data_IF_207350741758
#
_entry.id   IF_207350741758
#
_cell.length_a   1.000
_cell.length_b   1.000
_cell.length_c   1.000
_cell.angle_alpha   90.00
_cell.angle_beta   90.00
_cell.angle_gamma   90.00
#
_symmetry.space_group_name_H-M   'P 1'
#
loop_
_entity.id
_entity.type
_entity.pdbx_description
1 polymer ?
#
# COMPACT_ATOMS: atom_id res chain seq x y z
N UNK A 1 -14.97 13.65 15.69
CA UNK A 1 -14.13 13.27 15.32
C UNK A 1 -13.51 14.00 13.60
N UNK A 2 -13.80 12.81 12.38
CA UNK A 2 -13.72 13.15 11.54
C UNK A 2 -13.96 14.87 10.82
N UNK A 3 -14.47 15.06 11.18
CA UNK A 3 -14.86 16.67 11.00
C UNK A 3 -13.94 17.22 11.28
N UNK A 4 -13.54 17.24 12.31
CA UNK A 4 -12.56 18.40 13.48
C UNK A 4 -11.46 18.07 13.21
N UNK A 5 -10.94 17.02 12.54
CA UNK A 5 -9.66 16.79 11.72
C UNK A 5 -9.44 17.84 10.73
N UNK A 6 -10.40 17.16 9.45
CA UNK A 6 -10.40 18.27 8.40
C UNK A 6 -10.41 19.45 8.33
N UNK A 7 -11.18 20.56 9.51
CA UNK A 7 -10.67 21.30 9.68
C UNK A 7 -9.88 21.63 10.04
N UNK A 8 -9.33 21.51 11.43
CA UNK A 8 -8.23 21.64 12.30
C UNK A 8 -6.75 21.59 10.91
N UNK A 9 -6.93 20.52 10.69
CA UNK A 9 -5.48 20.52 9.99
C UNK A 9 -5.89 20.95 8.19
N UNK A 10 -6.55 20.31 7.91
CA UNK A 10 -6.59 20.92 5.85
C UNK A 10 -6.51 22.09 6.07
N UNK A 11 -7.81 23.28 6.70
CA UNK A 11 -8.06 23.69 6.08
C UNK A 11 -7.18 25.41 6.44
N UNK A 12 -6.42 25.20 7.99
CA UNK A 12 -5.38 26.42 8.09
C UNK A 12 -4.25 26.66 7.03
N UNK A 13 -3.80 25.35 6.23
CA UNK A 13 -3.08 25.35 5.15
C UNK A 13 -2.86 25.30 4.07
N UNK A 14 -3.75 26.12 3.42
CA UNK A 14 -4.17 26.20 2.35
C UNK A 14 -3.40 27.21 1.66
N UNK A 15 -3.51 28.08 2.21
CA UNK A 15 -2.66 29.42 1.52
C UNK A 15 -1.41 29.04 1.59
N UNK A 16 -0.40 27.90 2.85
CA UNK A 16 0.44 27.67 2.21
C UNK A 16 1.03 26.40 1.47
N UNK A 17 -0.16 25.45 1.27
CA UNK A 17 -0.24 24.64 0.25
C UNK A 17 0.04 25.15 -1.30
N UNK A 18 -0.98 26.79 -1.43
CA UNK A 18 -0.85 27.15 -2.66
C UNK A 18 0.31 27.94 -3.26
N UNK A 19 0.97 28.42 -2.08
CA UNK A 19 2.43 29.29 -2.28
C UNK A 19 3.46 27.89 -2.71
N UNK A 20 3.26 27.01 -2.11
CA UNK A 20 3.78 25.82 -2.58
C UNK A 20 3.99 24.97 -3.83
N UNK A 21 2.90 25.08 -4.12
CA UNK A 21 2.19 24.35 -5.69
C UNK A 21 2.94 25.26 -6.53
N UNK A 22 2.80 27.04 -6.45
CA UNK A 22 3.77 28.15 -7.10
C UNK A 22 5.11 27.49 -7.03
N UNK A 23 5.84 27.44 -6.04
CA UNK A 23 7.51 27.37 -5.96
C UNK A 23 7.84 25.83 -6.84
N UNK A 24 6.84 24.95 -6.14
CA UNK A 24 7.60 23.56 -6.70
C UNK A 24 7.17 23.22 -8.25
N UNK A 25 6.14 24.17 -9.27
CA UNK A 25 5.71 24.33 -10.60
C UNK A 25 7.08 25.30 -11.59
N UNK A 26 7.26 26.31 -10.31
CA UNK A 26 8.33 27.03 -10.69
C UNK A 26 9.82 26.03 -10.94
N UNK A 27 10.01 25.43 -10.19
CA UNK A 27 11.26 24.49 -9.75
C UNK A 27 11.02 23.37 -11.13
N UNK A 28 9.91 22.53 -11.04
CA UNK A 28 9.49 21.91 -12.12
C UNK A 28 9.95 22.52 -13.58
N UNK A 29 9.31 23.55 -13.96
CA UNK A 29 9.81 24.32 -15.63
C UNK A 29 11.37 24.21 -15.63
N UNK A 30 12.12 24.87 -14.29
CA UNK A 30 13.39 25.00 -14.84
C UNK A 30 13.95 23.97 -14.99
N UNK A 31 13.88 22.59 -14.66
CA UNK A 31 13.95 21.45 -14.76
C UNK A 31 13.15 20.77 -16.41
N UNK A 32 12.62 21.31 -17.04
CA UNK A 32 11.71 21.28 -18.73
C UNK A 32 10.59 20.55 -18.30
N UNK A 33 9.87 20.52 -17.49
CA UNK A 33 8.57 19.96 -16.91
C UNK A 33 7.52 20.66 -17.31
N UNK A 34 6.53 20.57 -17.75
CA UNK A 34 5.05 21.75 -17.63
C UNK A 34 4.64 22.15 -16.11
N UNK A 35 4.67 21.35 -15.56
CA UNK A 35 4.20 21.06 -13.89
C UNK A 35 4.92 19.93 -13.60
N UNK A 36 4.67 20.13 -11.70
CA UNK A 36 5.23 19.40 -11.04
C UNK A 36 4.43 17.32 -11.41
N UNK A 37 3.09 17.76 -11.77
CA UNK A 37 2.71 16.46 -11.86
C UNK A 37 2.66 15.77 -13.79
N UNK A 38 3.41 16.49 -14.57
CA UNK A 38 3.99 16.05 -15.23
C UNK A 38 5.51 15.39 -15.17
N UNK A 39 6.25 15.58 -14.43
CA UNK A 39 7.41 15.72 -13.71
C UNK A 39 7.25 14.03 -12.80
N UNK A 40 6.34 14.22 -11.87
CA UNK A 40 5.94 12.74 -11.13
C UNK A 40 5.91 11.86 -12.25
N UNK A 41 5.21 12.26 -13.43
CA UNK A 41 4.37 10.92 -13.99
C UNK A 41 5.89 10.60 -15.23
N UNK A 42 6.83 11.44 -15.53
CA UNK A 42 7.52 11.10 -16.10
C UNK A 42 8.90 10.05 -15.47
N UNK A 43 8.72 9.58 -14.79
CA UNK A 43 9.16 8.41 -13.70
C UNK A 43 8.96 6.81 -13.78
N UNK A 44 7.61 7.12 -14.94
CA UNK A 44 7.29 5.64 -15.54
C UNK A 44 7.48 5.47 -16.67
N UNK A 45 8.43 5.54 -17.30
CA UNK A 45 9.00 5.31 -18.47
C UNK A 45 7.79 5.45 -19.62
N UNK A 46 7.12 6.60 -19.28
CA UNK A 46 5.57 7.08 -20.33
C UNK A 46 5.42 8.44 -20.32
N UNK A 47 5.10 8.89 -21.05
CA UNK A 47 4.42 10.72 -21.11
C UNK A 47 2.79 10.13 -19.81
N UNK A 48 3.13 11.44 -19.39
CA UNK A 48 2.15 11.89 -18.55
C UNK A 48 0.55 11.23 -18.77
N UNK A 49 0.23 11.45 -20.35
CA UNK A 49 -0.72 10.91 -20.71
C UNK A 49 -0.85 9.28 -20.67
N UNK A 50 -0.21 8.89 -21.27
CA UNK A 50 0.57 7.16 -21.38
C UNK A 50 -0.03 6.49 -19.93
N UNK A 51 0.87 7.21 -18.93
CA UNK A 51 0.61 7.12 -17.92
C UNK A 51 -0.72 7.27 -16.95
N UNK A 52 -1.67 8.33 -17.31
CA UNK A 52 -2.87 8.59 -16.96
C UNK A 52 -3.73 7.42 -17.52
N UNK A 53 -3.64 7.10 -19.01
CA UNK A 53 -4.17 6.03 -19.68
C UNK A 53 -3.92 4.90 -18.78
N UNK A 54 -2.93 4.52 -18.36
CA UNK A 54 -2.45 3.20 -18.17
C UNK A 54 -3.09 2.99 -16.96
N UNK A 55 -3.25 3.64 -15.83
CA UNK A 55 -3.92 3.74 -14.77
C UNK A 55 -5.41 3.44 -14.59
N UNK A 56 -5.92 4.54 -15.60
CA UNK A 56 -7.27 4.27 -15.69
C UNK A 56 -7.87 3.01 -16.61
N UNK A 57 -6.81 2.50 -16.89
CA UNK A 57 -7.17 0.94 -17.64
C UNK A 57 -6.95 0.01 -16.36
N UNK A 58 -6.38 -0.04 -15.76
CA UNK A 58 -5.77 -0.96 -14.59
C UNK A 58 -6.97 -0.88 -13.32
N UNK A 59 -7.77 0.77 -13.28
CA UNK A 59 -8.46 1.14 -12.55
C UNK A 59 -9.91 0.42 -12.88
N UNK A 60 -10.62 -0.08 -14.63
CA UNK A 60 -11.27 -0.34 -14.85
C UNK A 60 -11.50 -1.56 -14.70
N UNK A 61 -10.46 -2.69 -15.21
CA UNK A 61 -10.19 -3.94 -14.87
C UNK A 61 -10.85 -4.29 -13.31
N UNK A 62 -10.37 -3.35 -12.50
CA UNK A 62 -11.06 -4.25 -10.76
C UNK A 62 -12.29 -3.02 -10.45
N UNK A 63 -13.06 -2.18 -11.04
CA UNK A 63 -14.23 -1.27 -10.49
C UNK A 63 -14.88 -2.25 -10.28
N UNK A 64 -15.36 -3.33 -10.79
CA UNK A 64 -16.38 -4.37 -11.26
C UNK A 64 -16.27 -4.94 -9.57
N UNK A 65 -15.33 -5.35 -8.72
CA UNK A 65 -14.99 -5.56 -7.96
C UNK A 65 -15.38 -4.54 -6.55
N UNK A 66 -14.82 -3.34 -7.11
CA UNK A 66 -14.66 -2.59 -6.15
C UNK A 66 -16.31 -2.43 -5.58
N UNK A 67 -17.18 -1.89 -6.60
CA UNK A 67 -18.55 -1.86 -6.50
C UNK A 67 -19.22 -2.67 -6.25
N UNK A 68 -18.64 -3.93 -6.57
CA UNK A 68 -19.84 -5.08 -6.03
C UNK A 68 -19.04 -5.23 -4.05
N UNK A 69 -18.19 -4.75 -3.50
CA UNK A 69 -17.45 -4.53 -2.44
C UNK A 69 -18.11 -3.77 -1.88
N UNK A 70 -18.42 -2.37 -2.65
CA UNK A 70 -19.11 -1.08 -2.34
C UNK A 70 -20.70 -1.32 -1.76
N UNK A 71 -21.29 -2.21 -2.83
CA UNK A 71 -22.79 -2.09 -2.45
C UNK A 71 -23.05 -3.17 -1.70
N UNK A 72 -22.04 -4.10 -0.94
CA UNK A 72 -21.98 -5.14 0.08
C UNK A 72 -21.81 -4.49 1.33
N UNK A 73 -20.44 -3.90 1.32
CA UNK A 73 -20.13 -2.62 2.72
C UNK A 73 -21.73 -1.37 3.22
N UNK A 74 -21.79 -1.36 2.07
CA UNK A 74 -23.17 -0.52 2.28
C UNK A 74 -24.49 -0.80 2.59
N UNK A 75 -24.61 -1.96 2.24
CA UNK A 75 -26.11 -2.95 2.77
C UNK A 75 -25.65 -2.80 4.10
N UNK A 76 -24.51 -4.07 4.47
CA UNK A 76 -24.19 -4.15 6.35
C UNK A 76 -24.41 -2.75 6.47
N UNK A 77 -23.61 -1.54 6.36
CA UNK A 77 -24.16 -0.09 7.13
C UNK A 77 -25.25 0.35 7.63
N UNK A 78 -26.26 0.00 6.20
CA UNK A 78 -27.34 0.13 6.31
C UNK A 78 -28.26 -0.71 7.20
N UNK A 79 -28.33 -2.21 7.59
CA UNK A 79 -28.54 -2.94 8.18
C UNK A 79 -28.37 -2.33 9.40
N UNK A 80 -27.30 -1.86 9.88
CA UNK A 80 -27.11 -1.46 11.19
C UNK A 80 -27.78 -0.38 11.73
N UNK A 81 -27.01 0.72 10.88
CA UNK A 81 -27.44 2.27 11.22
C UNK A 81 -28.69 2.93 10.52
N UNK A 82 -29.65 1.87 9.85
CA UNK A 82 -30.60 2.30 8.80
C UNK A 82 -30.77 3.42 8.28
N UNK A 83 -31.47 3.74 7.53
CA UNK A 83 -31.73 4.66 6.03
C UNK A 83 -31.39 5.87 6.53
N UNK A 84 -31.80 6.62 7.39
CA UNK A 84 -31.26 8.03 8.45
C UNK A 84 -30.04 8.22 8.05
N UNK A 85 -29.38 7.32 8.88
CA UNK A 85 -27.58 7.67 8.77
C UNK A 85 -26.59 6.92 7.69
N UNK A 86 -27.14 6.09 6.74
CA UNK A 86 -26.58 4.75 5.61
C UNK A 86 -28.20 4.94 5.04
N UNK A 87 -27.84 6.07 3.71
CA UNK A 87 -28.83 5.14 2.96
C UNK A 87 -28.80 4.00 2.52
N UNK A 88 -29.65 2.74 1.76
CA UNK A 88 -29.20 1.56 1.09
C UNK A 88 -28.99 1.60 -0.45
N UNK A 89 -28.71 3.31 -1.13
CA UNK A 89 -28.71 3.50 -2.42
C UNK A 89 -27.51 4.80 -2.38
N UNK A 90 -26.73 5.20 -2.80
CA UNK A 90 -26.36 6.31 -3.66
C UNK A 90 -24.54 5.77 -2.49
N UNK A 91 -23.96 6.90 -2.35
CA UNK A 91 -22.67 6.99 -1.49
C UNK A 91 -22.44 6.00 0.30
N UNK A 92 -21.33 5.86 0.47
CA UNK A 92 -21.21 5.77 2.20
C UNK A 92 -20.75 6.93 2.38
N UNK A 93 -21.42 7.12 4.26
CA UNK A 93 -20.50 8.10 4.90
C UNK A 93 -19.30 7.58 4.83
N UNK A 94 -18.25 9.07 4.57
CA UNK A 94 -16.75 8.27 4.99
C UNK A 94 -16.64 7.97 6.57
N UNK A 95 -17.16 8.95 7.38
CA UNK A 95 -17.01 8.69 8.24
C UNK A 95 -17.44 6.96 9.05
N UNK A 96 -18.12 6.02 8.21
CA UNK A 96 -18.67 4.94 9.16
C UNK A 96 -17.76 3.70 8.52
N UNK A 97 -16.65 4.25 7.87
CA UNK A 97 -15.67 3.33 7.10
C UNK A 97 -14.08 3.10 7.82
N UNK A 98 -14.25 3.38 9.15
CA UNK A 98 -13.30 2.82 10.34
C UNK A 98 -11.92 3.72 9.96
N UNK A 99 -11.73 4.46 8.80
CA UNK A 99 -10.54 5.06 8.49
C UNK A 99 -10.70 6.45 8.29
N UNK A 100 -9.83 7.51 8.91
CA UNK A 100 -10.19 8.69 8.69
C UNK A 100 -10.32 9.96 7.50
N UNK A 101 -9.88 9.02 6.40
CA UNK A 101 -9.76 8.90 4.95
C UNK A 101 -10.50 8.44 4.54
N UNK A 102 -11.18 7.21 4.71
CA UNK A 102 -11.87 5.79 4.14
C UNK A 102 -11.30 5.34 3.23
N UNK A 103 -10.05 5.36 3.03
CA UNK A 103 -8.73 4.45 2.64
C UNK A 103 -8.88 3.29 2.25
N UNK A 104 -9.23 2.47 3.42
CA UNK A 104 -9.32 1.22 3.89
C UNK A 104 -10.34 0.75 4.63
N UNK A 105 -10.87 -0.23 4.36
CA UNK A 105 -11.98 -0.44 5.06
C UNK A 105 -12.02 -1.84 6.23
N UNK A 106 -10.83 -2.54 6.58
CA UNK A 106 -10.64 -3.03 7.43
C UNK A 106 -11.02 -3.40 8.56
N UNK A 107 -10.58 -2.21 9.14
CA UNK A 107 -11.30 -1.61 11.00
C UNK A 107 -13.12 -2.09 11.13
N UNK A 108 -13.51 -2.04 10.01
CA UNK A 108 -15.08 -2.07 10.57
C UNK A 108 -15.55 -3.85 9.94
N UNK A 109 -14.30 -4.75 9.32
CA UNK A 109 -14.49 -6.27 9.29
C UNK A 109 -15.62 -6.48 10.23
N UNK A 110 -15.67 -7.07 11.65
CA UNK A 110 -16.68 -6.94 12.46
C UNK A 110 -17.95 -6.74 12.34
N UNK A 111 -18.45 -5.76 11.40
CA UNK A 111 -19.66 -4.80 11.03
C UNK A 111 -20.47 -5.89 10.22
N UNK A 112 -19.68 -6.09 9.71
CA UNK A 112 -20.19 -6.63 7.81
C UNK A 112 -19.61 -8.22 7.55
N UNK A 113 -18.90 -8.63 8.65
CA UNK A 113 -18.45 -10.13 8.41
C UNK A 113 -19.54 -10.74 8.09
N UNK A 114 -19.94 -11.85 6.84
CA UNK A 114 -20.29 -12.95 6.70
C UNK A 114 -20.89 -13.74 7.85
N UNK A 115 -22.07 -13.94 8.41
CA UNK A 115 -22.68 -15.17 8.92
C UNK A 115 -21.70 -15.67 9.21
N UNK A 116 -20.55 -16.23 10.56
CA UNK A 116 -20.20 -17.69 10.67
C UNK A 116 -18.64 -17.39 10.03
N UNK A 117 -18.21 -15.86 9.55
CA UNK A 117 -17.07 -15.59 9.12
C UNK A 117 -16.11 -14.57 9.82
N UNK A 118 -16.69 -14.36 10.54
CA UNK A 118 -16.18 -13.37 11.83
C UNK A 118 -15.05 -14.04 12.50
N UNK A 119 -15.11 -14.37 12.89
CA UNK A 119 -13.63 -15.39 13.88
C UNK A 119 -13.02 -16.10 12.78
N UNK A 120 -11.86 -15.31 12.42
CA UNK A 120 -10.66 -16.22 11.34
C UNK A 120 -10.00 -17.06 12.21
N UNK A 121 -10.04 -17.65 13.45
CA UNK A 121 -9.64 -18.61 14.45
C UNK A 121 -7.95 -18.00 14.81
N UNK A 122 -7.79 -17.21 14.18
CA UNK A 122 -6.47 -16.70 14.82
C UNK A 122 -5.98 -15.04 14.90
N UNK A 123 -5.18 -14.37 15.63
CA UNK A 123 -4.76 -12.98 15.53
C UNK A 123 -3.63 -12.82 15.62
N UNK A 124 -2.46 -12.75 14.92
CA UNK A 124 -1.05 -12.83 14.48
C UNK A 124 -0.41 -11.93 16.18
N UNK A 125 -0.63 -11.05 16.69
CA UNK A 125 -0.20 -10.40 17.56
C UNK A 125 -0.43 -11.11 18.62
N UNK A 126 -1.66 -12.27 19.21
CA UNK A 126 -1.67 -12.86 20.36
C UNK A 126 -0.91 -14.07 19.71
N UNK A 127 -1.07 -15.05 18.54
CA UNK A 127 0.39 -15.65 18.70
C UNK A 127 1.43 -15.19 19.27
N UNK A 128 2.23 -14.10 18.58
CA UNK A 128 3.51 -13.76 18.68
C UNK A 128 3.19 -13.65 20.86
N UNK A 129 2.85 -12.54 21.23
CA UNK A 129 2.37 -12.20 22.84
C UNK A 129 2.72 -13.82 23.37
N UNK A 130 1.88 -14.65 23.11
CA UNK A 130 1.77 -16.04 23.70
C UNK A 130 3.02 -16.80 23.69
N UNK A 131 3.76 -16.49 22.23
CA UNK A 131 5.38 -17.27 22.19
C UNK A 131 6.31 -16.11 23.05
N UNK A 132 5.90 -15.18 23.85
CA UNK A 132 6.72 -14.07 24.23
C UNK A 132 7.61 -13.50 23.18
N UNK A 133 7.18 -13.33 21.77
CA UNK A 133 7.97 -12.49 20.81
C UNK A 133 8.33 -11.18 21.06
N UNK A 134 9.48 -10.27 20.73
CA UNK A 134 9.92 -9.57 21.01
C UNK A 134 9.74 -8.81 19.86
N UNK A 135 9.91 -7.35 19.76
CA UNK A 135 10.24 -6.52 18.29
C UNK A 135 11.79 -7.46 17.71
N UNK A 136 12.47 -7.66 18.30
CA UNK A 136 13.53 -8.36 17.22
C UNK A 136 13.22 -9.53 16.77
N UNK A 137 12.17 -9.98 17.41
CA UNK A 137 12.12 -11.47 16.97
C UNK A 137 11.21 -11.67 15.65
N UNK A 138 10.86 -10.06 15.66
CA UNK A 138 9.30 -10.17 14.48
C UNK A 138 10.43 -9.35 13.19
N UNK A 139 11.45 -8.73 13.41
CA UNK A 139 12.82 -8.57 12.53
C UNK A 139 12.89 -9.47 11.93
N UNK A 140 13.67 -10.38 12.52
CA UNK A 140 14.44 -11.99 12.46
C UNK A 140 13.01 -12.79 11.54
N UNK A 141 12.27 -13.13 11.81
CA UNK A 141 10.86 -13.77 11.43
C UNK A 141 11.06 -13.08 9.75
N UNK A 142 10.87 -11.89 9.59
CA UNK A 142 11.28 -11.02 8.46
C UNK A 142 12.49 -11.46 7.33
N UNK A 143 13.56 -11.28 8.65
CA UNK A 143 14.80 -11.81 7.51
C UNK A 143 15.07 -12.77 7.56
N UNK A 144 14.38 -13.71 8.17
CA UNK A 144 13.84 -15.33 7.87
C UNK A 144 13.15 -15.22 6.89
N UNK A 145 12.27 -14.45 6.29
CA UNK A 145 11.54 -15.07 4.91
C UNK A 145 12.57 -14.46 3.61
N UNK A 146 13.20 -13.66 3.82
CA UNK A 146 14.18 -13.41 2.31
C UNK A 146 15.22 -14.45 2.58
N UNK A 147 15.72 -14.15 4.04
CA UNK A 147 16.90 -15.33 3.70
C UNK A 147 16.62 -17.11 3.71
N UNK A 148 15.03 -17.49 3.58
CA UNK A 148 14.66 -18.83 3.12
C UNK A 148 14.94 -18.62 1.82
N UNK A 149 14.56 -17.86 0.96
CA UNK A 149 14.56 -17.71 -0.22
C UNK A 149 15.74 -17.57 -0.72
N UNK A 150 17.09 -17.73 -0.42
CA UNK A 150 18.63 -17.43 -0.59
C UNK A 150 19.00 -16.05 -0.54
N UNK A 151 18.48 -14.99 -0.03
CA UNK A 151 18.79 -13.57 0.04
C UNK A 151 19.84 -13.40 1.24
N UNK A 152 21.04 -12.69 1.25
CA UNK A 152 22.09 -12.62 2.36
C UNK A 152 21.55 -12.22 3.56
N UNK A 153 21.60 -12.71 4.68
CA UNK A 153 21.37 -11.83 6.15
C UNK A 153 21.54 -10.00 6.14
N UNK A 154 20.63 -9.73 6.86
CA UNK A 154 21.09 -8.20 7.09
C UNK A 154 21.90 -8.23 7.86
N UNK A 155 22.68 -7.05 7.36
CA UNK A 155 23.92 -6.49 7.79
C UNK A 155 24.08 -6.23 9.13
N UNK A 156 25.43 -6.06 9.86
CA UNK A 156 25.68 -5.87 11.46
C UNK A 156 25.19 -4.30 11.33
N UNK A 157 25.38 -3.64 10.86
CA UNK A 157 24.78 -2.21 10.68
C UNK A 157 23.38 -1.97 10.62
N UNK A 158 22.64 -2.51 10.20
CA UNK A 158 21.33 -3.02 10.14
C UNK A 158 20.85 -3.44 11.77
N UNK A 159 21.39 -4.16 12.35
CA UNK A 159 21.12 -4.41 13.90
C UNK A 159 21.29 -3.52 15.13
N UNK A 160 22.72 -2.90 14.50
CA UNK A 160 23.27 -1.98 15.72
C UNK A 160 22.45 -0.53 15.23
N UNK A 161 21.94 0.09 13.95
CA UNK A 161 21.40 1.55 13.47
C UNK A 161 20.55 1.72 12.88
N UNK A 162 19.34 0.23 13.15
CA UNK A 162 18.14 0.66 12.60
C UNK A 162 17.41 1.34 14.23
N UNK A 163 16.05 2.24 14.32
CA UNK A 163 15.21 2.22 15.14
C UNK A 163 14.14 1.33 15.32
N UNK A 164 14.37 0.20 15.91
CA UNK A 164 12.98 -0.92 15.85
C UNK A 164 12.25 -0.50 17.13
N UNK A 165 12.28 0.17 18.19
CA UNK A 165 11.66 0.28 19.19
C UNK A 165 11.85 1.99 19.33
N UNK A 166 10.19 2.84 20.08
CA UNK A 166 10.58 4.17 20.13
C UNK A 166 11.73 4.17 21.38
N UNK A 167 12.53 5.42 21.23
CA UNK A 167 13.86 5.44 22.41
C UNK A 167 12.56 6.00 23.75
N UNK A 168 13.24 5.70 24.54
CA UNK A 168 13.01 6.24 26.32
C UNK A 168 13.06 7.84 26.20
N UNK A 169 14.29 8.54 25.51
CA UNK A 169 14.87 9.19 25.96
C UNK A 169 14.68 10.66 25.32
N UNK A 170 13.90 10.51 24.10
CA UNK A 170 12.84 11.25 23.25
C UNK A 170 12.03 11.22 22.98
N UNK A 171 11.05 12.36 21.89
CA UNK A 171 10.29 12.04 20.72
C UNK A 171 11.31 11.80 19.90
N UNK A 172 9.71 10.78 18.80
CA UNK A 172 10.62 10.44 17.26
C UNK A 172 9.59 10.04 16.62
N UNK A 173 9.36 10.28 15.02
CA UNK A 173 8.10 9.98 14.42
C UNK A 173 8.20 8.32 13.91
N UNK A 174 6.97 7.53 14.73
CA UNK A 174 6.80 6.58 14.84
C UNK A 174 6.70 6.15 12.99
N UNK A 175 6.21 6.86 12.31
CA UNK A 175 5.99 6.03 10.81
C UNK A 175 6.68 5.13 10.47
N UNK A 176 6.88 4.53 9.96
CA UNK A 176 7.76 3.06 9.47
C UNK A 176 8.27 3.65 8.10
N UNK A 177 9.91 3.33 8.22
CA UNK A 177 10.48 3.43 7.18
C UNK A 177 11.70 3.13 6.85
N UNK A 178 11.93 2.48 5.36
CA UNK A 178 13.41 2.07 5.38
C UNK A 178 14.26 3.20 4.67
N UNK A 179 16.17 2.62 5.09
CA UNK A 179 16.42 3.70 4.38
C UNK A 179 17.58 3.16 4.24
N UNK A 180 18.33 3.40 2.89
CA UNK A 180 19.94 3.24 2.76
C UNK A 180 20.92 4.31 2.61
N UNK A 181 21.59 4.69 3.65
CA UNK A 181 22.49 5.68 4.04
C UNK A 181 23.29 6.04 3.16
N UNK A 182 24.45 4.83 2.57
CA UNK A 182 25.55 4.35 1.99
C UNK A 182 25.31 4.32 0.62
N UNK A 183 24.59 3.54 -0.24
CA UNK A 183 23.78 3.08 -1.36
C UNK A 183 25.25 2.15 -1.33
N UNK A 184 25.37 1.00 -0.16
CA UNK A 184 26.55 0.09 0.21
C UNK A 184 25.35 -1.20 0.79
N UNK A 185 26.09 -0.92 2.11
CA UNK A 185 25.65 -2.41 3.23
C UNK A 185 24.98 -1.16 4.68
N UNK A 186 24.77 0.18 4.45
CA UNK A 186 23.95 0.81 5.87
C UNK A 186 22.49 0.85 5.78
N UNK A 187 22.06 -0.17 5.62
CA UNK A 187 20.73 0.03 5.22
C UNK A 187 20.00 -0.16 6.99
N UNK A 188 18.61 0.36 7.01
CA UNK A 188 18.15 0.66 8.63
C UNK A 188 16.92 0.52 7.89
N UNK A 189 16.17 -0.19 9.16
CA UNK A 189 14.39 0.48 9.34
C UNK A 189 14.19 1.64 10.51
N UNK A 190 13.65 2.21 10.61
CA UNK A 190 12.98 3.15 11.46
C UNK A 190 11.14 3.05 11.86
N UNK A 191 11.49 2.30 12.81
CA UNK A 191 9.88 2.15 13.62
C UNK A 191 9.44 2.02 14.74
N UNK A 192 8.56 2.10 15.60
CA UNK A 192 8.29 1.83 17.00
C UNK A 192 7.33 0.69 17.27
N UNK A 193 8.32 -0.53 16.62
CA UNK A 193 7.48 -1.54 16.72
C UNK A 193 6.83 -2.03 18.08
N UNK A 194 5.70 -2.63 17.85
CA UNK A 194 4.43 -3.07 18.64
C UNK A 194 4.85 -4.43 18.30
N UNK A 195 4.36 -5.47 19.40
CA UNK A 195 4.09 -6.79 18.96
C UNK A 195 2.49 -7.20 18.81
N UNK A 196 2.42 -6.99 17.38
CA UNK A 196 1.22 -7.12 16.99
C UNK A 196 0.79 -7.28 15.83
N UNK A 197 -0.39 -7.84 14.93
CA UNK A 197 -0.58 -8.07 13.64
C UNK A 197 -0.28 -6.98 12.46
N UNK A 198 -0.20 -5.35 13.02
CA UNK A 198 0.13 -4.41 12.15
C UNK A 198 1.41 -4.66 11.65
N UNK A 199 2.07 -4.68 12.62
CA UNK A 199 3.59 -4.04 12.91
C UNK A 199 4.35 -5.29 12.23
N UNK A 200 3.82 -6.53 12.42
CA UNK A 200 4.66 -7.88 11.78
C UNK A 200 4.58 -7.69 10.41
N UNK A 201 3.05 -7.07 9.48
CA UNK A 201 2.94 -7.05 8.18
C UNK A 201 4.01 -5.89 7.92
N UNK A 202 3.97 -5.20 8.61
CA UNK A 202 4.68 -3.89 8.45
C UNK A 202 6.01 -4.23 8.13
N UNK A 203 6.84 -4.95 9.13
CA UNK A 203 8.21 -5.06 9.24
C UNK A 203 8.45 -6.18 7.89
N UNK A 204 7.35 -7.02 7.28
CA UNK A 204 7.81 -7.71 6.43
C UNK A 204 7.68 -6.73 4.99
N UNK A 205 6.95 -6.08 5.15
CA UNK A 205 7.01 -4.70 3.89
C UNK A 205 8.32 -3.77 3.91
N UNK A 206 9.04 -3.01 5.02
CA UNK A 206 9.90 -2.22 5.00
C UNK A 206 11.19 -2.88 4.46
N UNK A 207 11.55 -4.30 5.28
CA UNK A 207 12.30 -4.95 4.89
C UNK A 207 12.60 -5.37 3.22
N UNK A 208 11.30 -5.32 2.66
CA UNK A 208 10.89 -5.45 1.40
C UNK A 208 11.49 -4.29 0.25
N UNK A 209 11.59 -3.25 1.35
CA UNK A 209 12.54 -1.91 0.66
C UNK A 209 14.12 -1.91 0.65
N UNK A 210 14.52 -2.41 1.81
CA UNK A 210 16.27 -2.66 2.25
C UNK A 210 16.54 -3.97 1.39
N UNK A 211 15.98 -4.92 0.89
CA UNK A 211 16.80 -6.15 0.02
C UNK A 211 16.21 -5.65 -1.45
N UNK A 212 15.37 -4.76 -2.00
CA UNK A 212 15.17 -4.10 -3.15
C UNK A 212 16.57 -3.39 -3.29
N UNK A 213 17.15 -2.12 -2.35
CA UNK A 213 18.13 -1.63 -2.02
C UNK A 213 19.42 -2.43 -1.90
N UNK A 214 19.46 -3.03 -1.31
CA UNK A 214 20.32 -4.15 -1.84
C UNK A 214 20.92 -4.81 -3.25
N UNK A 215 19.74 -5.26 -3.53
CA UNK A 215 19.96 -5.61 -4.66
C UNK A 215 20.56 -4.96 -6.03
N UNK A 216 20.15 -3.36 -5.88
CA UNK A 216 20.34 -3.09 -7.10
C UNK A 216 21.42 -1.77 -6.63
N UNK A 217 22.56 -1.86 -5.68
CA UNK A 217 23.13 -1.32 -4.86
C UNK A 217 25.06 -1.62 -5.62
N UNK A 218 25.21 -3.01 -6.65
CA UNK A 218 25.88 -2.55 -7.85
C UNK A 218 25.36 -1.91 -8.95
N UNK A 219 24.64 -1.34 -9.26
CA UNK A 219 24.24 -0.68 -10.19
C UNK A 219 24.97 0.69 -10.61
N UNK A 220 25.19 1.54 -11.39
CA UNK A 220 25.75 2.74 -11.82
C UNK A 220 25.18 3.84 -10.44
N UNK A 221 25.84 4.93 -10.38
CA UNK A 221 24.94 5.85 -9.46
C UNK A 221 23.92 6.18 -9.67
N UNK A 222 23.43 6.84 -11.39
CA UNK A 222 22.08 7.16 -11.38
C UNK A 222 21.09 6.12 -11.96
N UNK A 223 21.49 4.56 -11.65
CA UNK A 223 20.72 3.85 -11.97
C UNK A 223 20.61 3.40 -10.20
N UNK A 224 20.45 3.36 -9.25
CA UNK A 224 20.52 3.14 -7.69
C UNK A 224 19.27 3.67 -7.52
N UNK A 225 18.25 3.15 -7.59
CA UNK A 225 16.53 3.15 -7.49
C UNK A 225 16.29 1.60 -8.11
N UNK A 226 14.65 1.27 -7.28
CA UNK A 226 13.85 0.32 -8.10
C UNK A 226 13.58 0.91 -9.46
N UNK A 227 12.89 0.06 -10.02
CA UNK A 227 12.32 0.39 -11.78
C UNK A 227 11.46 1.73 -11.65
N UNK A 228 10.67 1.55 -10.62
CA UNK A 228 9.80 2.72 -10.58
C UNK A 228 9.39 2.92 -8.82
N UNK A 229 8.99 3.98 -8.32
CA UNK A 229 8.79 4.07 -7.12
C UNK A 229 7.61 2.93 -6.67
N UNK A 230 6.13 2.96 -7.43
CA UNK A 230 5.57 1.29 -7.73
C UNK A 230 6.01 0.72 -7.55
N UNK A 231 7.26 -0.22 -7.79
CA UNK A 231 7.81 -1.82 -7.48
C UNK A 231 8.54 -1.63 -6.50
N UNK A 232 9.02 -0.30 -5.60
CA UNK A 232 9.53 0.00 -4.56
C UNK A 232 8.42 -0.35 -3.49
N UNK A 233 7.35 -0.07 -3.60
CA UNK A 233 6.31 0.04 -2.72
C UNK A 233 5.36 -1.68 -2.99
N UNK A 234 5.42 -2.09 -4.07
CA UNK A 234 4.94 -3.59 -4.51
C UNK A 234 5.50 -4.78 -4.18
N UNK A 235 7.00 -4.44 -4.16
CA UNK A 235 8.22 -5.51 -3.73
C UNK A 235 7.76 -5.53 -1.87
N UNK A 236 7.73 -4.20 -1.43
CA UNK A 236 7.22 -4.80 0.22
C UNK A 236 5.44 -5.44 0.36
N UNK A 237 4.87 -4.76 -0.25
CA UNK A 237 3.11 -5.08 0.07
C UNK A 237 3.50 -6.49 -0.83
N UNK A 238 3.82 -7.51 -1.71
CA UNK A 238 4.09 -8.94 -2.02
C UNK A 238 4.36 -9.51 -1.15
N UNK A 239 5.69 -9.30 -0.11
CA UNK A 239 6.33 -10.05 0.72
C UNK A 239 4.99 -9.94 1.85
N UNK A 240 4.86 -8.77 2.63
CA UNK A 240 3.37 -8.89 2.98
C UNK A 240 2.11 -9.67 3.16
N UNK A 241 1.65 -9.89 1.86
CA UNK A 241 0.70 -10.51 1.23
C UNK A 241 0.77 -12.26 1.25
N UNK A 242 2.13 -12.26 1.70
CA UNK A 242 2.98 -13.66 1.57
C UNK A 242 2.59 -14.32 3.26
N UNK A 243 2.25 -13.42 4.36
CA UNK A 243 2.08 -14.18 5.27
C UNK A 243 0.87 -14.32 5.48
N UNK A 244 0.70 -15.86 4.59
CA UNK A 244 -0.35 -16.92 4.94
C UNK A 244 -0.41 -17.43 6.21
N UNK A 245 -2.00 -18.35 6.43
CA UNK A 245 -1.35 -19.29 7.37
C UNK A 245 -0.39 -20.51 7.28
N UNK A 246 -0.22 -20.74 6.26
CA UNK A 246 0.75 -21.86 5.74
C UNK A 246 2.27 -21.20 6.10
N UNK A 247 2.58 -20.10 5.68
CA UNK A 247 3.98 -19.50 6.54
C UNK A 247 3.91 -19.25 7.87
N UNK A 248 2.69 -19.02 8.88
CA UNK A 248 2.83 -18.65 9.78
C UNK A 248 3.22 -20.04 10.59
N UNK A 249 2.05 -21.29 9.52
CA UNK A 249 3.18 -22.64 10.22
C UNK A 249 4.14 -23.12 10.01
N UNK A 250 4.92 -22.69 8.88
CA UNK A 250 6.33 -23.17 8.72
C UNK A 250 7.76 -22.66 9.55
N UNK A 251 6.98 -21.24 10.07
CA UNK A 251 8.09 -20.46 10.93
C UNK A 251 7.49 -21.11 12.56
N UNK A 252 6.63 -22.21 12.62
CA UNK A 252 6.21 -22.13 13.62
C UNK A 252 5.45 -21.61 14.89
N UNK A 253 4.91 -20.17 14.25
CA UNK A 253 4.18 -19.43 14.83
C UNK A 253 2.68 -19.99 14.76
N UNK A 254 2.16 -20.41 13.95
CA UNK A 254 0.70 -20.83 14.10
C UNK A 254 1.03 -22.37 13.82
N UNK A 255 0.02 -22.86 15.37
CA UNK A 255 -0.29 -24.67 14.98
C UNK A 255 -0.82 -24.74 13.52
N UNK A 256 -0.47 -26.12 13.20
CA UNK A 256 -1.18 -26.65 11.24
C UNK A 256 -2.03 -27.02 11.82
N UNK A 257 -2.73 -27.11 13.38
CA UNK A 257 -4.32 -27.88 13.65
C UNK A 257 -5.09 -26.56 13.79
N UNK A 258 -4.76 -25.66 13.56
CA UNK A 258 -5.44 -23.90 13.77
C UNK A 258 -5.14 -23.66 12.43
N UNK A 259 -4.75 -24.17 11.63
CA UNK A 259 -4.71 -23.44 10.18
C UNK A 259 -6.43 -23.09 10.06
N UNK A 260 -7.00 -22.15 9.52
CA UNK A 260 -8.85 -21.96 8.76
C UNK A 260 -8.84 -23.29 8.23
N UNK A 261 -9.85 -23.53 8.32
CA UNK A 261 -10.97 -24.92 7.26
C UNK A 261 -10.84 -23.76 5.75
N UNK A 262 -11.21 -24.70 4.88
CA UNK A 262 -11.58 -23.85 3.54
C UNK A 262 -13.01 -22.67 3.58
N UNK A 263 -14.01 -23.45 4.58
CA UNK A 263 -14.96 -22.15 4.92
C UNK A 263 -14.81 -21.47 5.32
N UNK A 264 -13.66 -20.79 5.96
CA UNK A 264 -13.38 -19.63 6.63
C UNK A 264 -12.96 -18.60 5.06
N UNK A 265 -12.24 -19.12 4.17
CA UNK A 265 -11.93 -18.59 2.90
C UNK A 265 -12.45 -17.19 2.53
N UNK A 266 -14.09 -17.34 2.84
CA UNK A 266 -14.85 -16.17 2.39
C UNK A 266 -14.67 -15.07 3.16
N UNK A 267 -14.43 -15.29 4.66
CA UNK A 267 -13.97 -14.36 5.73
C UNK A 267 -12.64 -13.45 5.63
N UNK A 268 -11.15 -14.51 4.87
CA UNK A 268 -10.12 -14.03 4.41
C UNK A 268 -10.22 -12.96 3.81
N UNK A 269 -10.81 -13.93 2.71
CA UNK A 269 -11.08 -12.71 1.21
C UNK A 269 -11.13 -11.30 1.56
N UNK A 270 -12.51 -11.23 2.09
CA UNK A 270 -13.51 -10.30 2.16
C UNK A 270 -12.51 -9.27 2.75
N UNK A 271 -11.36 -9.28 4.23
CA UNK A 271 -10.85 -8.79 4.88
C UNK A 271 -9.90 -8.16 3.99
N UNK A 272 -9.35 -8.77 3.11
CA UNK A 272 -8.09 -8.81 2.12
C UNK A 272 -8.84 -7.37 1.31
N UNK A 273 -10.15 -8.15 0.57
CA UNK A 273 -10.94 -6.73 -0.18
C UNK A 273 -11.10 -5.26 0.60
N UNK A 274 -11.62 -5.44 2.03
CA UNK A 274 -11.77 -4.51 2.53
C UNK A 274 -10.43 -3.38 2.82
N UNK A 275 -9.17 -3.88 2.64
CA UNK A 275 -7.85 -3.64 2.90
C UNK A 275 -7.54 -3.26 1.34
N UNK A 276 -7.29 -3.66 0.49
CA UNK A 276 -6.36 -3.50 -1.11
C UNK A 276 -7.41 -3.27 -2.11
N UNK A 277 -8.57 -4.07 -2.66
CA UNK A 277 -9.26 -3.40 -3.30
C UNK A 277 -10.08 -1.48 -2.74
N UNK A 278 -10.42 -1.55 -1.53
CA UNK A 278 -11.31 -0.40 -0.95
C UNK A 278 -10.21 0.23 -1.19
N UNK A 279 -8.99 0.30 -1.24
CA UNK A 279 -7.97 1.49 -1.30
C UNK A 279 -7.61 2.31 -2.76
N UNK A 280 -7.93 1.11 -3.71
CA UNK A 280 -7.47 1.35 -5.08
C UNK A 280 -8.08 3.03 -5.46
N UNK A 281 -9.52 2.91 -5.48
CA UNK A 281 -9.51 4.30 -5.81
C UNK A 281 -9.41 5.94 -5.18
N UNK A 282 -8.92 5.45 -3.95
CA UNK A 282 -8.25 6.43 -2.78
C UNK A 282 -6.98 6.46 -3.48
N UNK A 283 -5.85 5.64 -3.44
CA UNK A 283 -4.48 5.40 -4.27
C UNK A 283 -4.69 6.12 -5.71
N UNK A 284 -5.24 6.16 -5.87
CA UNK A 284 -5.41 7.05 -7.41
C UNK A 284 -5.70 8.31 -7.78
N UNK A 285 -7.25 8.58 -7.11
CA UNK A 285 -7.68 10.08 -6.86
C UNK A 285 -6.95 10.87 -6.63
N UNK A 286 -5.68 10.91 -5.04
CA UNK A 286 -5.05 11.54 -4.68
C UNK A 286 -3.98 12.47 -5.70
N UNK A 287 -3.50 11.96 -6.33
CA UNK A 287 -2.59 12.24 -7.73
C UNK A 287 -3.30 12.90 -8.49
N UNK A 288 -4.66 12.22 -9.28
CA UNK A 288 -5.04 12.99 -9.91
C UNK A 288 -5.64 14.39 -9.94
N UNK A 289 -6.43 14.32 -8.89
CA UNK A 289 -6.73 15.85 -7.77
C UNK A 289 -5.13 16.61 -7.74
N UNK A 290 -3.91 16.41 -7.70
CA UNK A 290 -3.05 17.23 -7.49
C UNK A 290 -2.55 17.31 -8.85
N UNK A 291 -2.65 16.81 -9.71
CA UNK A 291 -1.79 16.84 -11.31
C UNK A 291 -2.96 17.93 -11.78
N UNK A 292 -4.38 18.00 -11.25
CA UNK A 292 -5.06 19.15 -12.03
C UNK A 292 -5.03 20.43 -10.89
N UNK A 293 -4.16 20.40 -9.94
CA UNK A 293 -3.84 21.44 -9.14
C UNK A 293 -2.65 22.19 -9.61
N UNK A 294 -1.43 21.14 -10.37
CA UNK A 294 -0.40 21.47 -10.53
C UNK A 294 -0.23 22.19 -11.58
N UNK A 295 -1.40 21.54 -13.06
CA UNK A 295 -1.44 21.35 -14.30
C UNK A 295 -2.09 23.17 -14.42
N UNK A 296 -3.12 23.64 -13.28
CA UNK A 296 -3.82 24.86 -12.69
C UNK A 296 -5.56 24.48 -13.26
N UNK A 297 -6.07 23.18 -13.62
CA UNK A 297 -7.45 22.85 -13.91
C UNK A 297 -7.95 22.96 -13.35
N UNK A 298 -7.61 22.79 -11.51
CA UNK A 298 -8.52 22.98 -9.86
C UNK A 298 -7.51 24.05 -9.66
N UNK A 299 -8.33 25.31 -9.76
CA UNK A 299 -8.12 26.66 -9.05
C UNK A 299 -8.10 26.37 -7.40
N UNK A 300 -7.45 27.26 -6.61
CA UNK A 300 -7.25 27.47 -5.12
C UNK A 300 -8.62 27.56 -4.70
N UNK A 301 -10.19 28.05 -5.25
CA UNK A 301 -11.12 28.32 -4.95
C UNK A 301 -11.63 27.08 -4.99
N UNK A 302 -11.55 26.17 -5.70
CA UNK A 302 -12.20 24.50 -6.11
C UNK A 302 -11.77 23.40 -5.88
N UNK A 303 -10.68 24.31 -4.34
CA UNK A 303 -9.50 22.71 -4.16
C UNK A 303 -10.89 21.77 -3.59
N UNK A 304 -11.58 22.45 -2.48
CA UNK A 304 -12.26 21.63 -1.61
C UNK A 304 -13.80 20.92 -2.50
N UNK A 305 -14.12 21.42 -3.04
CA UNK A 305 -15.33 21.14 -4.20
C UNK A 305 -14.57 20.18 -5.44
N UNK A 306 -13.56 20.35 -5.71
CA UNK A 306 -13.43 19.20 -6.67
C UNK A 306 -12.67 17.70 -6.29
N UNK A 307 -11.90 18.20 -5.14
CA UNK A 307 -11.64 16.88 -3.75
C UNK A 307 -12.95 16.37 -3.72
N UNK A 308 -13.99 16.78 -2.84
CA UNK A 308 -15.47 15.91 -2.47
C UNK A 308 -15.62 14.98 -4.31
N UNK A 309 -15.99 15.85 -5.20
CA UNK A 309 -16.12 15.38 -6.40
C UNK A 309 -15.79 13.84 -6.52
N UNK A 310 -14.40 13.92 -6.81
CA UNK A 310 -13.58 13.05 -6.83
C UNK A 310 -13.74 11.92 -6.44
N UNK A 311 -13.40 12.40 -4.64
CA UNK A 311 -13.90 11.35 -3.61
C UNK A 311 -15.27 10.28 -3.94
N UNK A 312 -16.51 11.32 -4.53
CA UNK A 312 -17.83 10.65 -4.86
C UNK A 312 -17.89 9.99 -6.48
N UNK A 313 -17.09 10.59 -7.17
CA UNK A 313 -17.15 9.98 -8.53
C UNK A 313 -15.74 8.60 -8.26
N UNK A 314 -15.10 8.28 -7.95
CA UNK A 314 -13.82 7.24 -7.57
C UNK A 314 -14.16 6.51 -5.88
N UNK A 315 -14.52 6.72 -5.24
CA UNK A 315 -14.59 5.94 -4.02
C UNK A 315 -16.34 5.79 -3.74
N UNK A 316 -17.36 6.48 -4.66
CA UNK A 316 -18.65 6.52 -4.24
C UNK A 316 -18.87 7.08 -2.60
N UNK A 317 -18.02 7.65 -1.75
CA UNK A 317 -17.88 8.14 -0.51
C UNK A 317 -18.45 9.39 -0.64
N UNK A 318 -19.15 10.14 0.89
CA UNK A 318 -19.63 11.35 1.13
C UNK A 318 -19.28 12.05 2.19
N UNK A 319 -18.72 13.17 2.98
CA UNK A 319 -18.37 13.68 3.87
C UNK A 319 -19.83 13.71 4.52
N UNK A 320 -19.75 13.07 6.29
CA UNK A 320 -20.96 13.23 7.29
C UNK A 320 -21.52 14.18 6.73
N UNK A 321 -21.54 15.38 6.60
CA UNK A 321 -22.09 16.91 6.35
C UNK A 321 -21.49 17.47 5.21
N UNK A 322 -22.32 18.34 4.76
CA UNK A 322 -21.58 19.52 3.28
C UNK A 322 -20.33 20.26 4.42
N UNK A 323 -19.80 20.05 3.00
CA UNK A 323 -18.53 20.76 3.27
C UNK A 323 -17.93 22.08 3.02
N UNK A 324 -17.23 23.20 3.53
CA UNK A 324 -17.45 24.22 2.84
C UNK A 324 -16.40 24.48 1.52
N UNK A 325 -16.55 25.40 0.42
CA UNK A 325 -15.75 25.47 -0.64
C UNK A 325 -14.46 26.13 -0.58
N UNK A 326 -14.76 26.70 0.77
CA UNK A 326 -13.50 27.49 1.48
C UNK A 326 -12.09 26.12 2.62
N UNK A 327 -12.56 25.04 2.51
CA UNK A 327 -12.29 23.76 3.51
C UNK A 327 -10.89 23.69 1.84
N UNK A 328 -10.25 22.42 2.69
CA UNK A 328 -8.55 22.11 1.98
C UNK A 328 -8.88 20.83 3.01
N UNK A 329 -9.77 19.62 2.58
CA UNK A 329 -9.91 18.17 3.07
C UNK A 329 -8.85 17.68 2.91
N UNK A 330 -8.00 17.66 1.13
CA UNK A 330 -7.49 17.07 0.99
C UNK A 330 -5.83 16.90 1.78
N UNK A 331 -5.64 18.54 2.44
CA UNK A 331 -4.81 18.27 3.22
C UNK A 331 -4.39 18.08 4.56
N UNK A 332 -5.86 17.56 4.93
CA UNK A 332 -5.43 17.03 6.26
C UNK A 332 -5.36 15.20 6.21
N UNK A 333 -4.60 15.10 4.94
CA UNK A 333 -3.50 13.63 4.55
C UNK A 333 -2.10 14.17 4.13
N UNK A 334 -1.65 13.59 5.08
CA UNK A 334 0.06 13.91 5.17
C UNK A 334 0.35 14.19 4.15
N UNK A 335 0.41 13.07 3.09
CA UNK A 335 0.54 13.14 1.54
C UNK A 335 0.59 13.90 0.64
N UNK A 336 -0.40 14.89 0.64
CA UNK A 336 -0.81 15.91 0.04
C UNK A 336 0.00 17.15 0.54
N UNK A 337 0.21 17.76 2.02
CA UNK A 337 1.00 18.80 1.80
C UNK A 337 2.38 18.42 2.44
N UNK A 338 2.35 16.93 2.54
CA UNK A 338 4.31 16.85 2.33
C UNK A 338 4.86 16.48 1.07
N UNK A 339 3.46 16.85 -0.39
CA UNK A 339 4.34 16.80 -1.93
C UNK A 339 4.89 15.56 -1.94
N UNK A 340 4.44 14.19 -1.41
CA UNK A 340 5.10 12.56 -1.55
C UNK A 340 3.78 12.29 -2.86
N UNK A 341 4.61 11.92 -4.15
CA UNK A 341 3.84 11.12 -4.54
C UNK A 341 3.29 9.62 -4.46
N UNK A 342 1.85 9.76 -4.48
CA UNK A 342 0.66 8.43 -4.13
C UNK A 342 0.22 7.43 -5.14
N UNK A 343 0.49 7.76 -6.45
CA UNK A 343 -0.18 6.68 -7.44
C UNK A 343 0.82 5.08 -7.55
N UNK A 344 2.15 5.68 -6.49
CA UNK A 344 3.34 4.36 -6.47
C UNK A 344 1.97 3.50 -5.73
N UNK A 345 1.51 3.86 -4.43
CA UNK A 345 0.82 2.69 -3.82
C UNK A 345 -0.57 2.12 -4.39
N UNK A 346 -1.35 2.71 -5.56
CA UNK A 346 -2.45 2.33 -6.44
C UNK A 346 -1.58 1.21 -7.40
N UNK A 347 -0.16 1.19 -7.47
CA UNK A 347 0.66 0.47 -8.49
C UNK A 347 0.87 -0.77 -8.16
N UNK A 348 1.03 -0.33 -6.30
CA UNK A 348 1.53 -1.21 -5.67
C UNK A 348 0.73 -2.56 -4.88
N UNK A 349 -0.44 -1.86 -4.72
CA UNK A 349 -1.56 -2.53 -4.56
C UNK A 349 -2.13 -3.70 -5.84
N UNK A 350 -1.83 -3.65 -6.91
CA UNK A 350 -1.89 -4.49 -8.32
C UNK A 350 -0.72 -5.39 -8.09
N UNK A 351 0.25 -4.59 -8.10
CA UNK A 351 1.74 -5.51 -8.76
C UNK A 351 1.68 -6.78 -8.00
N UNK A 352 1.51 -5.88 -6.30
CA UNK A 352 1.84 -7.04 -5.67
C UNK A 352 1.20 -8.68 -5.54
N UNK A 353 -0.31 -8.27 -5.89
CA UNK A 353 -0.73 -9.65 -6.61
C UNK A 353 -0.07 -10.71 -7.57
N UNK A 354 0.12 -9.43 -8.80
CA UNK A 354 0.42 -9.93 -10.46
C UNK A 354 2.63 -10.75 -9.57
N UNK A 355 3.11 -10.27 -8.62
CA UNK A 355 4.51 -10.88 -7.96
C UNK A 355 3.99 -11.97 -7.22
N UNK A 356 3.07 -12.18 -6.53
CA UNK A 356 2.52 -13.13 -5.62
C UNK A 356 1.85 -14.30 -6.74
N UNK A 357 1.07 -14.31 -7.71
CA UNK A 357 1.09 -15.21 -8.27
C UNK A 357 1.80 -15.59 -9.37
N UNK A 358 3.31 -14.92 -9.93
CA UNK A 358 4.26 -15.09 -10.53
C UNK A 358 4.91 -16.17 -9.74
N UNK A 359 5.50 -15.89 -8.43
CA UNK A 359 5.91 -16.39 -7.09
C UNK A 359 5.02 -17.83 -7.06
N UNK A 360 4.06 -18.15 -6.67
CA UNK A 360 2.96 -19.11 -6.62
C UNK A 360 3.34 -20.41 -7.87
N UNK A 361 2.85 -19.71 -9.07
CA UNK A 361 3.34 -20.11 -10.23
C UNK A 361 4.86 -21.07 -10.27
N UNK A 362 5.83 -20.19 -10.18
CA UNK A 362 7.22 -20.60 -10.12
C UNK A 362 7.80 -21.67 -9.13
N UNK A 363 6.67 -21.44 -8.02
CA UNK A 363 7.07 -22.64 -6.76
C UNK A 363 6.46 -23.82 -7.01
N UNK A 364 5.42 -24.11 -8.19
CA UNK A 364 4.73 -25.09 -8.41
C UNK A 364 3.39 -25.40 -7.65
N UNK A 365 2.66 -24.03 -6.65
CA UNK A 365 1.78 -24.24 -5.99
C UNK A 365 0.04 -24.35 -6.97
N UNK A 366 -0.90 -25.60 -6.76
CA UNK A 366 -1.68 -25.81 -7.14
C UNK A 366 -2.73 -25.61 -6.75
N UNK A 367 -3.00 -25.08 -5.60
CA UNK A 367 -4.40 -24.71 -5.04
C UNK A 367 -4.32 -23.30 -4.81
N UNK A 368 -5.35 -22.85 -4.48
CA UNK A 368 -6.06 -21.65 -4.41
C UNK A 368 -5.12 -20.98 -3.85
N UNK A 369 -4.88 -19.58 -4.63
CA UNK A 369 -3.39 -18.82 -4.60
C UNK A 369 -3.69 -17.80 -3.10
N UNK A 370 -4.72 -17.37 -2.73
CA UNK A 370 -4.86 -17.15 -1.22
C UNK A 370 -4.07 -17.63 -0.15
N UNK A 371 -4.11 -18.67 -0.09
CA UNK A 371 -3.19 -20.18 0.68
C UNK A 371 -1.62 -20.42 0.09
N UNK A 372 -1.16 -20.10 -0.93
CA UNK A 372 -0.01 -20.39 -1.58
C UNK A 372 1.07 -19.69 -0.27
N UNK A 373 2.30 -20.90 0.16
CA UNK A 373 3.66 -19.97 0.53
C UNK A 373 4.58 -20.60 -0.34
N UNK A 374 5.47 -19.58 -0.83
CA UNK A 374 6.55 -20.10 -1.48
C UNK A 374 8.13 -20.06 -0.47
N UNK A 375 7.63 -19.56 0.69
CA UNK A 375 8.45 -19.45 1.89
C UNK A 375 9.30 -21.14 1.76
N UNK A 376 11.13 -20.63 1.25
CA UNK A 376 11.98 -21.41 1.01
C UNK A 376 12.72 -21.98 -0.01
N UNK A 377 11.53 -21.03 -1.06
CA UNK A 377 11.68 -21.66 -2.42
C UNK A 377 12.90 -20.81 -2.96
N UNK A 378 14.15 -21.00 -3.07
CA UNK A 378 15.42 -20.68 -3.67
C UNK A 378 15.13 -20.60 -4.95
N UNK A 379 14.40 -21.03 -5.84
CA UNK A 379 14.45 -20.99 -7.14
C UNK A 379 13.33 -19.38 -7.51
N UNK A 380 12.44 -19.20 -6.89
CA UNK A 380 11.24 -17.86 -6.70
C UNK A 380 12.64 -17.34 -6.14
N UNK A 381 13.34 -17.35 -5.41
CA UNK A 381 13.93 -16.07 -4.97
C UNK A 381 15.23 -15.95 -5.75
N UNK A 382 15.56 -16.61 -6.55
CA UNK A 382 16.89 -16.20 -7.63
C UNK A 382 16.40 -15.58 -8.70
N UNK A 383 14.90 -15.89 -9.03
CA UNK A 383 14.04 -15.13 -10.16
C UNK A 383 13.77 -13.71 -9.66
N UNK A 384 13.40 -13.55 -8.29
CA UNK A 384 13.30 -12.52 -7.76
C UNK A 384 14.42 -11.30 -7.74
N UNK A 385 15.21 -11.98 -7.24
CA UNK A 385 16.78 -11.32 -7.08
C UNK A 385 17.10 -10.37 -8.49
N UNK A 386 16.94 -11.33 -9.87
CA UNK A 386 17.19 -11.03 -10.94
C UNK A 386 16.54 -10.05 -11.48
N UNK A 387 14.93 -10.14 -10.96
CA UNK A 387 14.24 -8.18 -11.47
C UNK A 387 15.17 -7.19 -10.36
N UNK A 388 15.05 -7.75 -9.61
CA UNK A 388 15.51 -6.59 -8.38
C UNK A 388 16.98 -5.56 -8.33
N UNK A 389 18.17 -6.90 -8.79
CA UNK A 389 19.08 -6.27 -9.26
C UNK A 389 19.46 -5.55 -10.25
N UNK A 390 18.61 -5.05 -11.25
CA UNK A 390 18.23 -4.38 -12.75
C UNK A 390 18.02 -2.98 -11.82
N UNK A 391 17.67 -2.84 -11.03
CA UNK A 391 16.81 -1.42 -10.51
C UNK A 391 16.45 -0.75 -11.52
N UNK A 392 17.05 0.73 -11.73
CA UNK A 392 16.06 1.62 -12.84
C UNK A 392 16.79 1.92 -14.36
N UNK A 393 18.13 0.58 -13.96
CA UNK A 393 18.99 0.55 -15.60
C UNK A 393 18.01 -0.28 -16.72
N UNK A 394 16.90 -0.30 -16.90
CA UNK A 394 15.89 -1.11 -17.80
C UNK A 394 14.95 -0.08 -17.71
N UNK A 395 13.91 -0.33 -18.70
CA UNK A 395 12.59 0.39 -17.97
C UNK A 395 11.80 -0.78 -17.69
N UNK A 396 10.44 -0.42 -16.89
CA UNK A 396 9.74 -1.21 -15.75
C UNK A 396 9.57 -2.29 -16.50
N UNK A 397 8.99 -1.80 -17.72
CA UNK A 397 8.15 -3.61 -18.88
C UNK A 397 9.36 -4.44 -18.83
N UNK A 398 10.14 -4.43 -19.06
CA UNK A 398 11.69 -5.36 -19.05
C UNK A 398 12.02 -5.97 -17.35
N UNK A 399 12.02 -5.36 -16.62
CA UNK A 399 11.88 -5.76 -14.76
C UNK A 399 10.61 -6.45 -14.28
N UNK A 400 9.52 -6.09 -15.22
CA UNK A 400 8.47 -7.07 -14.43
C UNK A 400 8.30 -8.48 -15.73
N UNK A 401 8.80 -7.92 -16.41
CA UNK A 401 8.88 -9.40 -17.59
C UNK A 401 9.54 -10.24 -16.57
N UNK A 402 11.24 -9.97 -16.53
CA UNK A 402 11.77 -10.64 -16.00
C UNK A 402 11.82 -11.51 -14.70
N UNK A 403 10.78 -11.55 -13.76
CA UNK A 403 10.46 -12.11 -12.67
C UNK A 403 8.29 -12.95 -13.05
N UNK A 404 7.65 -12.14 -13.98
CA UNK A 404 6.40 -12.56 -13.98
C UNK A 404 6.04 -12.94 -15.43
N UNK A 405 6.92 -12.70 -16.57
CA UNK A 405 7.00 -13.51 -18.01
C UNK A 405 6.08 -12.59 -18.97
N UNK A 406 5.64 -11.28 -18.14
CA UNK A 406 5.10 -10.44 -19.04
C UNK A 406 5.36 -9.21 -18.34
N UNK A 407 5.19 -8.09 -19.77
CA UNK A 407 5.96 -6.79 -19.73
C UNK A 407 4.65 -5.92 -19.16
N UNK A 408 3.35 -6.38 -18.91
CA UNK A 408 2.14 -5.37 -19.19
C UNK A 408 1.52 -6.01 -17.09
N UNK A 409 1.57 -4.44 -16.76
CA UNK A 409 0.72 -4.51 -15.38
C UNK A 409 -0.68 -4.71 -15.92
N UNK A 410 -1.30 -6.06 -14.79
CA UNK A 410 -2.74 -6.50 -14.76
C UNK A 410 -2.72 -6.77 -13.55
N UNK A 411 -4.67 -5.72 -13.53
CA UNK A 411 -4.96 -6.46 -12.18
C UNK A 411 -5.55 -7.83 -11.99
N UNK A 412 -5.53 -8.72 -13.11
CA UNK A 412 -6.50 -9.84 -13.02
C UNK A 412 -5.81 -10.89 -12.00
N UNK A 413 -4.42 -10.77 -11.66
CA UNK A 413 -4.13 -11.47 -10.30
C UNK A 413 -4.34 -10.81 -9.27
N UNK A 414 -4.62 -9.48 -8.65
CA UNK A 414 -6.02 -9.96 -7.56
C UNK A 414 -7.53 -10.54 -8.25
N UNK A 415 -7.76 -10.23 -9.27
CA UNK A 415 -9.44 -10.77 -9.50
C UNK A 415 -8.99 -12.65 -9.28
N UNK A 416 -7.78 -13.05 -9.56
CA UNK A 416 -8.18 -14.52 -9.61
C UNK A 416 -7.83 -14.77 -8.12
N UNK A 417 -7.18 -13.95 -7.34
CA UNK A 417 -6.69 -14.13 -6.03
C UNK A 417 -7.65 -14.47 -5.01
#
# INVERSE_FOLDING_TARGET
>A
MWTTWHDNVGKPMKADYVKMVGIANQGAKELGYADVGAMWRSGYDMTPEQFSAETERLWGEVKPLYLALHTYVRRKLNEKYGDTVQPNTGAIRADLLGNMWAQEWGTIYPLVAPKGAGDLGYDIGDLLKAQGRTPIDMVKAGEGFYSSLGFAPLPETFWKRSMIVKPADREVICHASAWDVDNKDDIRIKMCTKVDSNDFVTIHHELGHNYYQRAYNQQPFLYLNGANDGFHEAIGDFIALSITPQYLVQIGLLDKAKVPSADKDIGLLLRQAMDKVAFLPFGLLIDRYRWGIFDGSIQPADYNKAWTKMRLDYQGVTPPAPRSDDGFDAGAKFHVPGNTPYTRYFLARILQFQFYQAACKQAGWKGPLHRCSFYGDKKVGANLNKMLEMGMSKPWPEALKAFTGTPQMSAKPMLDY
#
